data_IF_660379932811
#
_entry.id   IF_660379932811
#
_cell.length_a   1.000
_cell.length_b   1.000
_cell.length_c   1.000
_cell.angle_alpha   90.00
_cell.angle_beta   90.00
_cell.angle_gamma   90.00
#
_symmetry.space_group_name_H-M   'P 1'
#
loop_
_entity.id
_entity.type
_entity.pdbx_description
1 polymer ?
#
# COMPACT_ATOMS: atom_id res chain seq x y z
N UNK A 1 17.00 1.70 12.47
CA UNK A 1 17.39 0.92 12.08
C UNK A 1 17.48 1.24 10.44
N UNK A 2 18.68 1.31 9.74
CA UNK A 2 19.45 2.04 8.59
C UNK A 2 18.27 1.47 7.68
N UNK A 3 17.93 2.55 6.32
CA UNK A 3 17.13 2.42 5.21
C UNK A 3 17.92 0.93 4.13
N UNK A 4 18.65 1.31 4.37
CA UNK A 4 19.49 -0.34 3.48
C UNK A 4 19.54 -1.74 4.12
N UNK A 5 19.08 -1.77 5.65
CA UNK A 5 18.91 -2.72 6.42
C UNK A 5 17.74 -3.13 6.24
N UNK A 6 16.52 -2.40 6.32
CA UNK A 6 15.19 -2.61 5.76
C UNK A 6 15.00 -3.29 4.39
N UNK A 7 15.70 -2.82 3.23
CA UNK A 7 16.09 -3.31 2.16
C UNK A 7 16.50 -4.66 1.75
N UNK A 8 17.55 -5.04 2.24
CA UNK A 8 18.21 -5.96 2.79
C UNK A 8 17.39 -7.12 3.08
N UNK A 9 16.15 -6.90 4.50
CA UNK A 9 15.27 -7.78 4.69
C UNK A 9 14.16 -7.77 3.68
N UNK A 10 13.73 -7.12 3.00
CA UNK A 10 12.87 -7.43 1.99
C UNK A 10 13.24 -7.61 1.20
N UNK A 11 14.31 -7.42 0.53
CA UNK A 11 14.42 -7.94 -0.85
C UNK A 11 16.02 -8.25 -0.92
N UNK A 12 16.50 -8.81 -0.46
CA UNK A 12 17.82 -9.51 -0.10
C UNK A 12 18.96 -8.92 -0.23
N UNK A 13 18.58 -7.45 -0.60
CA UNK A 13 20.27 -6.86 -1.04
C UNK A 13 19.59 -5.30 -0.80
N UNK A 14 20.94 -4.35 -1.12
CA UNK A 14 20.45 -3.02 -1.31
C UNK A 14 19.61 -2.66 -2.55
N UNK A 15 18.79 -1.87 -2.22
CA UNK A 15 17.98 -1.29 -3.45
C UNK A 15 18.84 -0.13 -4.35
N UNK A 16 19.07 -0.01 -5.64
CA UNK A 16 19.42 0.95 -6.42
C UNK A 16 18.51 2.02 -6.14
N UNK A 17 19.02 3.62 -6.54
CA UNK A 17 17.95 4.62 -6.97
C UNK A 17 16.97 4.60 -7.73
N UNK A 18 17.00 3.60 -8.66
CA UNK A 18 15.73 3.15 -9.83
C UNK A 18 14.54 2.43 -9.22
N UNK A 19 15.60 1.01 -8.30
CA UNK A 19 14.51 0.43 -7.95
C UNK A 19 13.79 0.62 -6.70
N UNK A 20 14.57 1.84 -6.05
CA UNK A 20 13.64 2.36 -4.97
C UNK A 20 12.45 3.46 -5.19
N UNK A 21 12.49 3.95 -6.49
CA UNK A 21 11.10 4.98 -6.89
C UNK A 21 10.36 3.76 -7.39
N UNK A 22 10.95 2.78 -8.17
CA UNK A 22 9.75 1.73 -8.65
C UNK A 22 8.89 1.28 -7.99
N UNK A 23 9.90 0.45 -6.58
CA UNK A 23 9.25 0.03 -5.36
C UNK A 23 8.34 0.86 -4.68
N UNK A 24 8.68 2.41 -4.68
CA UNK A 24 7.87 3.79 -4.22
C UNK A 24 6.60 3.74 -4.78
N UNK A 25 6.47 3.75 -6.17
CA UNK A 25 5.21 3.41 -6.82
C UNK A 25 3.90 2.18 -6.78
N UNK A 26 4.71 1.32 -6.41
CA UNK A 26 3.75 -0.16 -6.14
C UNK A 26 3.00 0.19 -4.83
N UNK A 27 3.69 0.30 -4.10
CA UNK A 27 3.57 0.85 -2.52
C UNK A 27 2.11 1.59 -2.72
N UNK A 28 2.90 2.69 -3.75
CA UNK A 28 1.23 4.10 -3.74
C UNK A 28 0.82 3.82 -4.34
N UNK A 29 0.52 3.07 -5.24
CA UNK A 29 -0.48 2.45 -6.03
C UNK A 29 -1.39 1.42 -5.27
N UNK A 30 -1.11 0.41 -4.38
CA UNK A 30 -1.85 -0.60 -3.86
C UNK A 30 -2.26 -0.15 -2.12
N UNK A 31 -1.23 1.15 -1.92
CA UNK A 31 -1.99 1.80 -0.48
C UNK A 31 -3.60 2.59 -0.97
N UNK A 32 -3.25 3.92 -2.18
CA UNK A 32 -4.56 3.57 -2.72
C UNK A 32 -5.91 2.52 -3.33
N UNK A 33 -5.34 1.67 -3.70
CA UNK A 33 -6.53 0.76 -4.03
C UNK A 33 -6.84 0.28 -2.64
N UNK A 34 -6.22 0.06 -1.54
CA UNK A 34 -6.46 -0.56 -0.13
C UNK A 34 -7.59 0.64 0.27
N UNK A 35 -7.06 1.88 0.18
CA UNK A 35 -8.06 2.81 0.58
C UNK A 35 -9.57 3.14 -0.32
N UNK A 36 -9.36 2.79 -1.05
CA UNK A 36 -10.71 2.63 -2.00
C UNK A 36 -11.56 1.41 -1.60
N UNK A 37 -10.84 0.59 -1.43
CA UNK A 37 -11.51 -0.60 -0.88
C UNK A 37 -11.95 -0.12 0.72
N UNK A 38 -11.48 0.09 1.40
CA UNK A 38 -12.28 0.39 2.63
C UNK A 38 -13.29 1.76 2.30
N UNK A 39 -12.92 2.64 1.54
CA UNK A 39 -14.37 3.38 1.08
C UNK A 39 -15.28 2.76 0.69
N UNK A 40 -15.28 1.74 0.06
CA UNK A 40 -16.39 1.00 -0.78
C UNK A 40 -16.85 0.24 0.36
N UNK A 41 -16.32 -0.35 1.49
CA UNK A 41 -16.74 -1.22 2.32
C UNK A 41 -17.89 -0.35 3.30
N UNK A 42 -17.12 1.25 3.77
CA UNK A 42 -17.90 1.95 4.45
C UNK A 42 -19.50 1.79 3.91
N UNK A 43 -19.12 2.66 2.44
CA UNK A 43 -20.73 2.42 1.39
C UNK A 43 -21.41 1.69 1.41
N UNK A 44 -21.14 0.54 1.37
CA UNK A 44 -21.85 -0.53 1.57
C UNK A 44 -22.29 -0.73 3.00
N UNK A 45 -21.82 -0.72 4.13
CA UNK A 45 -22.15 -0.75 5.47
C UNK A 45 -23.07 -0.01 5.55
N UNK A 46 -23.03 1.48 5.28
CA UNK A 46 -24.14 2.71 5.07
C UNK A 46 -25.28 2.19 4.58
N UNK A 47 -24.95 1.58 3.60
CA UNK A 47 -26.52 1.05 2.41
C UNK A 47 -26.74 0.17 3.49
N UNK A 48 -26.25 -0.92 4.30
CA UNK A 48 -27.16 -1.77 4.55
C UNK A 48 -28.13 -1.32 6.04
N UNK A 49 -27.43 -0.58 6.52
CA UNK A 49 -27.89 -0.04 7.81
C UNK A 49 -28.91 1.09 7.52
N UNK A 50 -28.78 1.81 6.01
CA UNK A 50 -29.91 2.65 5.48
C UNK A 50 -31.23 2.47 4.89
N UNK A 51 -30.74 0.86 4.15
CA UNK A 51 -32.15 0.53 3.37
C UNK A 51 -32.87 -0.33 3.83
N UNK A 52 -33.28 -0.47 5.30
CA UNK A 52 -33.72 -1.23 5.58
C UNK A 52 -34.97 -0.63 6.26
#
# INVERSE_FOLDING_TARGET
MAIAQRERAAFGHPLAPVERIVAGIVLAVGAAGHAALVGAAVVLAFLLLTAL
#
